data_IF_316109762391
#
_entry.id   IF_316109762391
#
_cell.length_a   1.000
_cell.length_b   1.000
_cell.length_c   1.000
_cell.angle_alpha   90.00
_cell.angle_beta   90.00
_cell.angle_gamma   90.00
#
_symmetry.space_group_name_H-M   'P 1'
#
loop_
_entity.id
_entity.type
_entity.pdbx_description
1 polymer ?
#
# COMPACT_ATOMS: atom_id res chain seq x y z
N UNK A 1 9.08 -14.74 -2.19
CA UNK A 1 8.74 -13.64 -4.08
C UNK A 1 8.51 -12.88 -3.67
N UNK A 2 8.59 -11.78 -4.23
CA UNK A 2 8.25 -10.04 -4.41
C UNK A 2 6.99 -10.25 -4.64
N UNK A 3 5.62 -9.63 -4.01
CA UNK A 3 4.53 -9.12 -4.67
C UNK A 3 4.35 -8.52 -6.03
N UNK A 4 3.79 -8.88 -7.34
CA UNK A 4 3.39 -7.93 -8.35
C UNK A 4 2.02 -7.82 -8.30
N UNK A 5 1.77 -7.26 -8.02
CA UNK A 5 -0.10 -6.62 -7.51
C UNK A 5 -0.31 -6.35 -8.81
N UNK A 6 0.34 -5.38 -10.29
CA UNK A 6 -0.28 -4.52 -10.90
C UNK A 6 -0.03 -6.16 -12.30
N UNK A 7 0.93 -6.73 -11.84
CA UNK A 7 0.62 -8.26 -13.20
C UNK A 7 -0.18 -8.80 -12.75
N UNK A 8 -0.55 -9.36 -11.62
CA UNK A 8 -1.33 -9.72 -11.14
C UNK A 8 -2.94 -9.55 -11.68
N UNK A 9 -3.30 -8.53 -11.54
CA UNK A 9 -4.24 -7.51 -12.28
C UNK A 9 -4.43 -7.62 -13.39
N UNK A 10 -3.45 -7.39 -14.01
CA UNK A 10 -3.11 -7.14 -15.38
C UNK A 10 -3.32 -8.57 -16.43
N UNK A 11 -2.99 -9.89 -15.72
CA UNK A 11 -3.33 -11.44 -16.21
C UNK A 11 -4.60 -11.65 -16.08
N UNK A 12 -5.00 -11.01 -14.77
CA UNK A 12 -6.89 -11.27 -14.57
C UNK A 12 -7.60 -10.77 -15.22
N UNK A 13 -7.42 -9.30 -15.97
CA UNK A 13 -8.03 -8.72 -16.72
C UNK A 13 -7.83 -9.26 -18.34
N UNK A 14 -6.43 -10.07 -18.57
CA UNK A 14 -6.49 -10.53 -20.11
C UNK A 14 -7.49 -11.71 -20.26
N UNK A 15 -7.30 -12.60 -18.80
CA UNK A 15 -8.33 -13.70 -19.03
C UNK A 15 -9.90 -13.52 -18.58
N UNK A 16 -9.98 -12.61 -18.58
CA UNK A 16 -11.63 -12.06 -18.09
C UNK A 16 -12.56 -12.05 -19.34
N UNK A 17 -13.42 -13.14 -19.57
CA UNK A 17 -14.38 -12.71 -20.76
C UNK A 17 -15.01 -11.48 -21.16
N UNK A 18 -15.32 -10.77 -20.22
CA UNK A 18 -15.80 -9.12 -19.80
C UNK A 18 -14.67 -8.44 -21.27
N UNK A 19 -13.18 -8.73 -20.84
CA UNK A 19 -12.07 -7.90 -21.58
C UNK A 19 -11.90 -8.06 -22.65
N UNK A 20 -12.58 -9.59 -23.39
CA UNK A 20 -12.13 -10.17 -24.94
C UNK A 20 -11.60 -8.87 -25.99
N UNK A 21 -12.74 -8.00 -25.99
CA UNK A 21 -12.50 -7.04 -26.96
C UNK A 21 -11.23 -5.55 -26.61
N UNK A 22 -10.95 -5.71 -25.45
CA UNK A 22 -9.44 -5.41 -25.26
C UNK A 22 -8.41 -6.55 -25.39
N UNK A 23 -8.17 -7.24 -25.33
CA UNK A 23 -7.19 -8.73 -24.62
C UNK A 23 -6.54 -7.96 -25.55
N UNK A 24 -6.32 -7.41 -26.80
CA UNK A 24 -5.26 -7.24 -27.77
C UNK A 24 -4.31 -6.08 -26.96
N UNK A 25 -4.86 -5.28 -26.49
CA UNK A 25 -4.66 -4.00 -26.09
C UNK A 25 -3.84 -4.01 -24.39
N UNK A 26 -4.21 -5.40 -23.84
CA UNK A 26 -4.03 -5.46 -22.40
C UNK A 26 -2.57 -6.56 -22.63
N UNK A 27 -2.45 -7.37 -23.98
CA UNK A 27 -1.79 -7.69 -23.93
C UNK A 27 -0.35 -7.09 -24.62
N UNK A 28 -0.71 -6.02 -25.14
CA UNK A 28 0.31 -4.67 -25.10
C UNK A 28 1.00 -3.64 -23.91
N UNK A 29 -0.03 -4.02 -23.14
CA UNK A 29 -0.14 -3.46 -22.00
C UNK A 29 0.62 -4.17 -21.29
N UNK A 30 1.00 -5.46 -20.97
CA UNK A 30 1.73 -6.58 -20.45
C UNK A 30 3.04 -6.13 -21.02
N UNK A 31 3.45 -6.37 -22.53
CA UNK A 31 4.47 -6.16 -22.84
C UNK A 31 4.95 -4.79 -22.34
N UNK A 32 4.44 -3.83 -22.80
CA UNK A 32 5.05 -2.15 -21.45
C UNK A 32 5.07 -2.24 -20.18
N UNK A 33 4.34 -3.78 -19.49
CA UNK A 33 5.14 -3.46 -17.88
C UNK A 33 5.89 -4.14 -17.90
N UNK A 34 6.16 -5.24 -18.92
CA UNK A 34 8.15 -5.56 -18.72
C UNK A 34 8.96 -4.90 -18.73
N UNK A 35 8.54 -4.22 -19.98
CA UNK A 35 9.76 -2.63 -20.08
C UNK A 35 9.44 -1.77 -19.10
N UNK A 36 9.04 -1.70 -18.25
CA UNK A 36 8.73 -0.48 -17.44
C UNK A 36 9.48 -1.19 -15.93
N UNK A 37 9.62 -2.22 -15.84
CA UNK A 37 9.93 -2.92 -14.39
C UNK A 37 11.38 -3.11 -14.83
N UNK A 38 11.87 -3.58 -16.19
CA UNK A 38 13.15 -3.83 -16.34
C UNK A 38 13.90 -3.00 -16.42
N UNK A 39 13.15 -1.32 -16.44
CA UNK A 39 14.06 -0.32 -16.63
C UNK A 39 14.30 0.36 -15.20
N UNK A 40 13.30 0.02 -14.34
CA UNK A 40 13.51 -0.07 -12.84
C UNK A 40 14.56 -0.75 -12.73
N UNK A 41 14.56 -1.83 -12.28
CA UNK A 41 15.91 -2.84 -11.94
C UNK A 41 16.88 -2.68 -12.55
N UNK A 42 16.91 -2.08 -13.74
CA UNK A 42 18.49 -1.93 -14.38
C UNK A 42 18.83 -0.33 -14.23
N UNK A 43 18.12 -0.02 -12.94
CA UNK A 43 19.18 1.49 -13.15
C UNK A 43 19.84 1.20 -12.37
N UNK A 44 21.23 1.86 -12.31
CA UNK A 44 22.31 1.90 -11.58
C UNK A 44 22.83 3.29 -10.77
N UNK A 45 22.03 4.20 -10.64
CA UNK A 45 21.66 5.28 -9.49
C UNK A 45 21.27 4.41 -8.34
N UNK A 46 21.36 5.42 -7.23
CA UNK A 46 21.05 5.46 -5.69
C UNK A 46 19.74 6.55 -5.17
N UNK A 47 19.40 5.96 -3.71
CA UNK A 47 19.21 7.39 -3.28
C UNK A 47 18.13 7.64 -3.74
N UNK A 48 18.18 9.63 -3.62
CA UNK A 48 17.19 10.44 -4.10
C UNK A 48 16.97 10.45 -5.30
N UNK A 49 18.15 10.27 -6.78
CA UNK A 49 18.58 10.19 -7.45
C UNK A 49 18.01 9.12 -8.54
N UNK A 50 17.73 7.83 -8.13
CA UNK A 50 17.41 6.61 -8.16
C UNK A 50 15.48 6.70 -8.31
N UNK A 51 15.35 7.37 -7.14
CA UNK A 51 13.86 7.52 -6.86
C UNK A 51 13.05 8.43 -7.84
N UNK A 52 13.86 9.71 -8.06
CA UNK A 52 13.68 10.35 -9.32
C UNK A 52 13.35 9.62 -10.70
N UNK A 53 14.32 8.97 -10.85
CA UNK A 53 14.24 8.17 -12.50
C UNK A 53 13.31 7.46 -12.32
N UNK A 54 12.85 6.63 -10.98
CA UNK A 54 11.99 5.71 -11.44
C UNK A 54 10.79 6.44 -11.14
N UNK A 55 10.45 7.39 -10.57
CA UNK A 55 9.07 8.51 -11.03
C UNK A 55 9.06 8.71 -12.21
N UNK A 56 10.33 8.72 -13.14
CA UNK A 56 9.73 9.06 -14.43
C UNK A 56 9.08 8.14 -15.07
N UNK A 57 9.89 6.96 -15.14
CA UNK A 57 9.22 5.88 -15.26
C UNK A 57 7.89 5.32 -14.55
N UNK A 58 7.64 5.61 -13.62
CA UNK A 58 6.46 5.32 -13.21
C UNK A 58 5.17 6.46 -14.34
N UNK A 59 5.64 7.48 -14.28
CA UNK A 59 4.65 8.51 -14.67
C UNK A 59 4.48 8.32 -16.62
N UNK A 60 5.98 7.90 -16.95
CA UNK A 60 5.65 7.21 -18.66
C UNK A 60 4.78 6.14 -18.63
N UNK A 61 4.95 5.08 -17.75
CA UNK A 61 3.86 3.76 -18.00
C UNK A 61 2.49 4.06 -17.59
N UNK A 62 1.96 5.32 -16.71
CA UNK A 62 1.11 5.39 -15.97
C UNK A 62 0.13 6.54 -17.00
N UNK A 63 1.41 7.61 -18.26
CA UNK A 63 0.74 8.09 -19.10
C UNK A 63 0.44 7.44 -20.02
N UNK A 64 1.20 6.17 -20.75
CA UNK A 64 0.51 4.99 -21.50
C UNK A 64 -0.78 4.43 -21.60
N UNK A 65 -0.35 3.82 -19.87
CA UNK A 65 -1.73 3.05 -19.06
C UNK A 65 -3.39 3.88 -19.13
N UNK A 66 -3.10 5.01 -18.77
CA UNK A 66 -4.41 5.58 -17.88
C UNK A 66 -4.89 6.53 -19.10
N UNK A 67 -3.61 7.49 -19.85
CA UNK A 67 -4.45 7.96 -21.53
C UNK A 67 -4.60 7.03 -22.49
N UNK A 68 -3.33 6.81 -22.78
CA UNK A 68 -3.59 6.24 -24.26
C UNK A 68 -4.36 4.93 -24.07
N UNK A 69 -3.98 4.04 -23.31
CA UNK A 69 -4.54 2.81 -23.76
C UNK A 69 -6.08 2.69 -22.84
N UNK A 70 -6.68 3.10 -21.90
CA UNK A 70 -7.11 2.98 -21.38
C UNK A 70 -8.26 4.47 -21.67
N UNK A 71 -7.71 5.55 -21.76
CA UNK A 71 -8.70 6.83 -22.28
C UNK A 71 -8.92 6.93 -23.29
N UNK A 72 -7.66 6.47 -24.47
CA UNK A 72 -8.39 6.57 -25.80
C UNK A 72 -9.07 5.62 -26.66
N UNK A 73 -8.14 4.19 -26.45
CA UNK A 73 -8.36 3.11 -27.47
C UNK A 73 -8.91 2.21 -26.89
N UNK A 74 -9.27 1.94 -25.43
CA UNK A 74 -9.89 0.97 -24.86
C UNK A 74 -11.59 1.10 -25.09
N UNK A 75 -12.55 -0.10 -24.90
CA UNK A 75 -13.59 0.04 -25.61
C UNK A 75 -14.03 0.46 -24.07
N UNK A 76 -15.93 0.67 -24.04
CA UNK A 76 -16.16 1.12 -23.35
C UNK A 76 -16.80 0.95 -21.93
N UNK A 77 -16.28 -0.73 -22.06
CA UNK A 77 -15.91 -1.34 -20.61
C UNK A 77 -15.21 -1.35 -19.52
N UNK A 78 -14.16 -1.02 -20.31
CA UNK A 78 -12.61 -1.09 -19.18
C UNK A 78 -12.54 0.60 -19.28
N UNK A 79 -12.90 1.27 -19.70
CA UNK A 79 -13.04 2.78 -19.21
C UNK A 79 -14.36 2.83 -17.71
N UNK A 80 -14.64 2.15 -18.26
CA UNK A 80 -15.80 2.09 -16.68
C UNK A 80 -15.20 1.22 -15.47
N UNK A 81 -15.14 -0.29 -15.92
CA UNK A 81 -14.69 -0.64 -14.69
C UNK A 81 -13.17 -0.75 -14.44
N UNK A 82 -12.36 -0.17 -15.03
CA UNK A 82 -10.74 -0.11 -14.24
C UNK A 82 -10.36 0.51 -13.19
N UNK A 83 -11.72 0.96 -12.12
CA UNK A 83 -11.75 1.32 -11.07
C UNK A 83 -11.89 -0.26 -9.96
N UNK A 84 -12.88 -0.99 -10.72
CA UNK A 84 -13.16 -2.14 -10.01
C UNK A 84 -12.12 -3.55 -10.17
N UNK A 85 -11.60 -3.50 -11.77
CA UNK A 85 -10.70 -4.10 -12.39
C UNK A 85 -9.23 -3.68 -11.30
N UNK A 86 -9.13 -2.44 -11.08
CA UNK A 86 -8.00 -1.97 -10.45
C UNK A 86 -6.68 -1.82 -11.01
N UNK A 87 -6.99 -1.68 -12.19
CA UNK A 87 -5.69 -1.70 -13.39
C UNK A 87 -4.86 -0.45 -13.25
N UNK A 88 -5.44 0.94 -12.74
CA UNK A 88 -4.70 2.24 -12.03
C UNK A 88 -4.25 2.00 -10.94
N UNK A 89 -4.78 1.86 -10.05
CA UNK A 89 -4.12 1.94 -8.53
C UNK A 89 -3.16 0.51 -8.50
N UNK A 90 -2.93 -0.21 -8.82
CA UNK A 90 -2.15 -1.45 -8.86
C UNK A 90 -0.62 -0.89 -9.30
N UNK A 91 -0.92 -0.30 -10.35
CA UNK A 91 0.80 0.24 -10.83
C UNK A 91 1.50 1.15 -9.31
N UNK A 92 0.57 1.59 -8.59
CA UNK A 92 1.11 2.31 -7.19
C UNK A 92 1.73 1.32 -6.37
N UNK A 93 0.45 0.68 -6.17
CA UNK A 93 0.79 -0.68 -4.83
C UNK A 93 2.12 -1.29 -5.58
N UNK A 94 2.23 -1.55 -6.78
CA UNK A 94 3.54 -2.11 -7.46
C UNK A 94 5.20 -1.47 -7.17
N UNK A 95 4.75 -0.40 -7.42
CA UNK A 95 5.79 0.63 -7.48
C UNK A 95 6.41 0.93 -5.95
N UNK A 96 5.68 1.04 -5.46
CA UNK A 96 6.35 1.18 -3.92
C UNK A 96 6.76 -0.58 -3.42
N UNK A 97 6.75 -1.57 -3.49
CA UNK A 97 7.44 -2.39 -3.13
C UNK A 97 9.03 -2.39 -3.94
N UNK A 98 8.83 -1.58 -5.07
CA UNK A 98 10.26 -1.40 -5.79
C UNK A 98 10.89 -0.27 -5.22
N UNK A 99 10.63 0.04 -4.24
CA UNK A 99 11.39 1.53 -3.62
C UNK A 99 11.92 0.52 -2.04
N UNK A 100 11.34 -0.44 -1.86
CA UNK A 100 11.83 -0.99 -0.63
C UNK A 100 13.37 -2.00 -1.08
N UNK A 101 13.99 -1.46 -1.17
CA UNK A 101 15.11 -1.81 -1.94
C UNK A 101 16.55 -0.59 -0.92
N UNK A 102 18.12 -1.72 -0.43
CA UNK A 102 18.81 -1.35 -0.07
C UNK A 102 19.65 -0.19 -1.20
N UNK A 103 19.04 -0.15 -2.57
CA UNK A 103 19.79 1.31 -2.95
C UNK A 103 19.20 2.56 -2.68
N UNK A 104 17.93 2.16 -1.87
CA UNK A 104 17.25 3.67 -1.75
C UNK A 104 16.83 3.84 -0.09
N UNK A 105 16.77 2.64 0.80
CA UNK A 105 16.46 2.82 2.23
C UNK A 105 17.23 2.10 2.39
N UNK A 106 18.49 2.58 3.41
CA UNK A 106 19.56 1.90 4.09
C UNK A 106 18.97 1.41 5.35
N UNK A 107 19.41 0.65 5.69
CA UNK A 107 19.42 -0.40 7.41
C UNK A 107 18.23 -1.19 7.32
N UNK A 108 17.64 -1.79 6.13
CA UNK A 108 16.99 -2.85 5.77
C UNK A 108 17.38 -3.85 6.80
N UNK A 109 17.11 -4.68 7.29
CA UNK A 109 17.44 -5.95 7.81
C UNK A 109 17.71 -6.96 6.77
N UNK A 110 18.72 -7.93 6.60
CA UNK A 110 19.57 -8.93 6.24
C UNK A 110 19.63 -10.29 7.05
N UNK A 111 18.95 -10.29 8.20
CA UNK A 111 18.82 -11.44 8.81
C UNK A 111 17.44 -12.18 8.49
N UNK A 112 16.60 -11.17 8.22
CA UNK A 112 15.05 -12.11 7.78
C UNK A 112 14.56 -10.99 6.43
N UNK A 113 13.68 -11.69 5.94
CA UNK A 113 13.19 -11.23 4.80
C UNK A 113 11.56 -9.95 4.98
N UNK A 114 11.95 -9.28 5.10
CA UNK A 114 10.48 -7.75 5.39
C UNK A 114 9.62 -8.40 4.16
N UNK A 115 8.32 -8.74 4.84
CA UNK A 115 7.36 -8.61 3.92
C UNK A 115 6.72 -7.86 3.43
N UNK A 116 6.81 -7.25 1.93
CA UNK A 116 6.40 -6.03 1.77
C UNK A 116 5.51 -6.11 0.22
N UNK A 117 4.44 -5.22 0.99
CA UNK A 117 3.67 -5.07 -0.88
C UNK A 117 1.86 -5.35 -0.34
N UNK A 118 0.99 -5.73 -1.05
CA UNK A 118 -0.53 -5.46 -0.37
C UNK A 118 -0.63 -6.67 0.66
N UNK A 119 -1.12 -6.82 1.74
CA UNK A 119 -1.49 -7.49 2.47
C UNK A 119 -2.68 -7.42 3.46
N UNK A 120 -3.30 -8.45 4.23
CA UNK A 120 -4.34 -8.51 4.66
C UNK A 120 -3.64 -8.17 6.69
N UNK A 121 -3.73 -7.08 6.94
CA UNK A 121 -3.17 -6.83 8.13
C UNK A 121 -3.97 -6.86 9.47
N UNK A 122 -3.21 -7.43 10.64
CA UNK A 122 -3.49 -7.14 11.85
C UNK A 122 -3.93 -5.98 12.24
N UNK A 123 -5.53 -6.43 12.96
CA UNK A 123 -6.14 -5.36 13.41
C UNK A 123 -6.34 -5.32 14.71
N UNK A 124 -7.14 -6.20 15.30
CA UNK A 124 -7.07 -7.12 16.68
C UNK A 124 -7.01 -8.12 17.08
N UNK A 125 -6.93 -8.47 18.49
CA UNK A 125 -7.59 -9.86 18.38
C UNK A 125 -8.54 -9.97 19.94
N UNK A 126 -9.13 -10.91 19.36
CA UNK A 126 -9.76 -10.94 20.60
C UNK A 126 -10.81 -12.04 20.51
N UNK A 127 -10.71 -12.64 22.52
CA UNK A 127 -11.18 -13.64 22.91
C UNK A 127 -12.99 -13.65 23.17
N UNK A 128 -13.27 -15.10 22.23
CA UNK A 128 -15.04 -15.37 22.25
C UNK A 128 -15.04 -16.71 22.51
N UNK A 129 -15.46 -16.81 24.33
CA UNK A 129 -15.68 -18.27 24.80
C UNK A 129 -17.56 -18.28 24.49
N UNK A 130 -17.50 -19.99 24.09
CA UNK A 130 -19.08 -19.82 24.15
C UNK A 130 -19.67 -19.81 25.80
N UNK A 131 -19.15 -20.23 26.83
CA UNK A 131 -19.32 -20.07 28.12
C UNK A 131 -18.31 -20.45 29.41
N UNK A 132 -18.97 -20.21 30.58
CA UNK A 132 -17.57 -20.80 31.97
C UNK A 132 -17.12 -22.13 31.40
N UNK A 133 -17.74 -22.70 30.79
CA UNK A 133 -16.93 -24.65 30.76
C UNK A 133 -16.16 -24.43 29.17
N UNK A 134 -16.31 -23.55 28.13
CA UNK A 134 -15.21 -23.31 27.62
C UNK A 134 -14.18 -22.95 28.14
N UNK A 135 -13.89 -21.99 29.20
CA UNK A 135 -12.68 -21.89 29.41
C UNK A 135 -11.95 -22.55 29.82
N UNK A 136 -11.77 -23.82 30.02
CA UNK A 136 -11.02 -25.28 30.43
C UNK A 136 -10.48 -25.96 28.93
N UNK A 137 -11.02 -25.38 27.79
CA UNK A 137 -10.77 -25.77 26.56
C UNK A 137 -10.30 -24.50 25.98
N UNK A 138 -9.74 -25.30 24.48
CA UNK A 138 -8.81 -24.64 23.18
C UNK A 138 -9.52 -23.02 23.59
N UNK A 139 -8.94 -22.37 23.84
CA UNK A 139 -9.38 -20.96 23.73
C UNK A 139 -10.16 -20.57 21.90
N UNK A 140 -11.04 -19.90 22.19
CA UNK A 140 -11.53 -19.89 20.91
C UNK A 140 -11.56 -18.29 20.60
N UNK A 141 -10.49 -17.60 19.99
CA UNK A 141 -10.22 -16.51 19.04
C UNK A 141 -10.89 -15.74 17.70
N UNK A 142 -11.26 -14.70 17.70
CA UNK A 142 -10.75 -13.82 16.24
C UNK A 142 -9.80 -13.04 16.21
N UNK A 143 -9.80 -12.92 15.25
CA UNK A 143 -9.04 -11.39 14.35
C UNK A 143 -9.25 -11.03 13.72
N UNK A 144 -9.56 -9.72 14.01
CA UNK A 144 -9.99 -8.73 12.75
C UNK A 144 -8.52 -7.83 12.29
N UNK A 145 -9.05 -8.40 10.94
CA UNK A 145 -7.81 -7.65 9.86
C UNK A 145 -8.25 -6.88 9.14
N UNK A 146 -7.50 -6.49 7.95
CA UNK A 146 -7.92 -4.96 7.17
C UNK A 146 -6.53 -5.58 6.11
N UNK A 147 -7.40 -5.30 4.77
CA UNK A 147 -6.74 -5.44 3.43
C UNK A 147 -6.05 -3.79 3.25
N UNK A 148 -4.40 -3.93 3.94
CA UNK A 148 -3.71 -2.89 3.12
C UNK A 148 -3.38 -3.01 1.60
N UNK A 149 -3.48 -1.21 0.92
CA UNK A 149 -2.94 -1.44 -0.38
C UNK A 149 -1.19 -1.51 -0.11
N UNK A 150 -0.76 -1.05 0.44
CA UNK A 150 0.97 -1.31 0.72
C UNK A 150 1.30 -1.40 1.97
N UNK A 151 2.16 -2.67 2.69
CA UNK A 151 2.48 -2.17 4.07
C UNK A 151 4.13 -2.87 4.15
N UNK A 152 4.73 -2.89 4.82
CA UNK A 152 6.40 -3.66 5.74
C UNK A 152 5.89 -4.29 6.66
N UNK A 153 5.92 -5.24 7.15
CA UNK A 153 5.16 -6.25 8.05
C UNK A 153 6.47 -7.93 8.10
N UNK A 154 5.55 -8.27 8.89
CA UNK A 154 6.22 -9.76 8.92
C UNK A 154 4.97 -10.27 9.76
N UNK A 155 4.80 -11.75 9.36
CA UNK A 155 4.01 -12.72 9.74
C UNK A 155 4.77 -13.49 11.35
N UNK A 156 3.70 -13.13 12.30
CA UNK A 156 3.81 -13.85 13.24
C UNK A 156 3.05 -15.07 13.67
N UNK A 157 3.35 -16.09 14.13
CA UNK A 157 2.88 -16.93 14.77
C UNK A 157 2.32 -16.98 15.99
N UNK A 158 1.23 -17.52 16.93
CA UNK A 158 0.38 -17.79 18.25
C UNK A 158 -0.13 -18.98 18.35
N UNK A 159 0.27 -19.12 19.74
CA UNK A 159 -0.62 -20.45 20.71
C UNK A 159 -1.05 -19.83 21.63
N UNK A 160 -2.51 -20.19 22.38
CA UNK A 160 -3.08 -20.33 23.16
C UNK A 160 -3.70 -21.10 23.75
N UNK A 161 -3.32 -21.88 25.07
CA UNK A 161 -3.87 -22.72 25.63
C UNK A 161 -4.40 -22.50 27.15
N UNK A 162 -5.37 -23.03 27.09
CA UNK A 162 -5.92 -23.25 28.76
C UNK A 162 -5.19 -24.02 29.88
N UNK A 163 -3.98 -24.84 29.46
CA UNK A 163 -3.10 -25.51 29.73
C UNK A 163 -1.70 -24.85 29.79
N UNK A 164 -0.88 -24.62 31.25
CA UNK A 164 0.72 -24.75 30.43
C UNK A 164 1.69 -25.98 30.02
N UNK A 165 0.79 -26.89 29.85
CA UNK A 165 1.37 -27.87 28.26
C UNK A 165 1.67 -27.77 27.23
N UNK A 166 0.44 -27.11 26.81
CA UNK A 166 -0.03 -27.23 25.13
C UNK A 166 -0.48 -27.87 25.13
N UNK A 167 -1.09 -28.78 25.33
CA UNK A 167 -1.70 -29.95 24.71
C UNK A 167 -2.42 -29.72 23.34
N UNK A 168 -2.28 -30.63 22.51
CA UNK A 168 -2.92 -29.72 21.38
C UNK A 168 -4.69 -30.21 21.91
N UNK A 169 -5.27 -31.16 22.39
CA UNK A 169 -6.51 -30.91 22.25
C UNK A 169 -7.60 -29.37 23.40
N UNK A 170 -6.63 -28.46 23.73
CA UNK A 170 -6.30 -27.50 24.45
C UNK A 170 -5.82 -26.49 23.78
N UNK A 171 -5.12 -26.32 23.07
CA UNK A 171 -4.33 -25.25 22.43
C UNK A 171 -5.09 -24.69 21.05
N UNK A 172 -5.20 -23.77 20.69
CA UNK A 172 -5.52 -22.94 19.48
C UNK A 172 -4.35 -22.23 19.01
N UNK A 173 -3.73 -22.80 17.78
CA UNK A 173 -2.60 -21.59 17.00
C UNK A 173 -3.00 -21.37 16.26
N UNK A 174 -2.27 -20.47 15.29
CA UNK A 174 -2.55 -19.39 14.13
C UNK A 174 -1.55 -17.99 14.09
N UNK A 175 -1.64 -17.85 12.73
CA UNK A 175 -0.25 -16.89 12.31
C UNK A 175 -1.61 -15.32 12.23
N UNK A 176 -0.66 -14.45 11.87
CA UNK A 176 -1.23 -12.60 11.91
C UNK A 176 -0.26 -11.89 10.55
N UNK A 177 -0.91 -11.28 10.35
CA UNK A 177 0.49 -10.81 9.38
C UNK A 177 0.44 -9.12 10.40
N UNK A 178 1.45 -8.95 10.79
CA UNK A 178 1.99 -7.73 11.87
C UNK A 178 2.39 -6.62 10.72
N UNK A 179 1.55 -5.76 10.61
CA UNK A 179 2.19 -4.47 9.62
C UNK A 179 2.75 -3.57 10.35
N UNK A 180 3.73 -3.21 10.30
CA UNK A 180 4.76 -1.95 11.07
C UNK A 180 4.78 -0.15 10.03
N UNK A 181 4.14 -1.05 8.98
CA UNK A 181 4.58 0.84 7.99
C UNK A 181 3.59 0.17 7.21
N UNK A 182 1.91 1.28 6.91
CA UNK A 182 1.46 0.83 5.79
C UNK A 182 0.79 1.94 4.83
N UNK A 183 0.78 1.87 3.67
CA UNK A 183 -0.03 3.17 3.28
C UNK A 183 -0.91 2.67 2.26
N UNK A 184 -2.28 3.44 2.19
CA UNK A 184 -3.23 3.31 1.56
C UNK A 184 -3.18 4.75 -0.20
N UNK A 185 -3.49 3.59 -1.14
CA UNK A 185 -3.04 3.62 -2.41
C UNK A 185 -4.73 4.39 -3.46
N UNK A 186 -4.56 5.49 -3.57
CA UNK A 186 -6.13 5.98 -3.80
C UNK A 186 -5.81 7.37 -5.10
N UNK A 187 -6.41 6.89 -6.28
CA UNK A 187 -6.28 7.94 -7.08
C UNK A 187 -7.17 9.04 -7.01
N UNK A 188 -8.48 9.37 -6.28
CA UNK A 188 -8.89 10.38 -6.24
C UNK A 188 -9.10 10.19 -4.39
N UNK A 189 -9.19 11.28 -3.33
CA UNK A 189 -9.31 11.43 -2.24
C UNK A 189 -10.72 12.84 -1.45
N UNK A 190 -11.63 11.50 -1.12
CA UNK A 190 -12.20 12.51 -0.49
C UNK A 190 -12.81 12.68 0.92
N UNK A 191 -13.78 12.94 1.43
CA UNK A 191 -14.23 13.07 2.78
C UNK A 191 -14.17 12.01 3.62
N UNK A 192 -15.27 11.22 3.24
CA UNK A 192 -15.55 9.84 3.47
C UNK A 192 -13.95 8.74 3.26
N UNK A 193 -13.23 9.04 2.32
CA UNK A 193 -11.76 8.10 2.20
C UNK A 193 -11.38 8.44 3.57
N UNK A 194 -10.76 9.80 3.52
CA UNK A 194 -9.74 10.21 4.29
C UNK A 194 -10.40 9.58 5.81
N UNK A 195 -11.48 9.79 6.21
CA UNK A 195 -12.35 9.44 7.08
C UNK A 195 -12.47 7.82 7.70
N UNK A 196 -12.61 6.78 6.87
CA UNK A 196 -12.50 5.55 6.38
C UNK A 196 -10.66 5.48 7.03
N UNK A 197 -10.11 5.85 6.42
CA UNK A 197 -8.48 5.77 6.45
C UNK A 197 -7.63 6.17 8.25
N UNK A 198 -8.56 7.65 8.28
CA UNK A 198 -8.73 7.94 10.22
C UNK A 198 -8.91 7.00 11.52
N UNK A 199 -10.08 6.02 10.72
CA UNK A 199 -10.58 5.21 11.82
C UNK A 199 -9.61 3.77 11.14
N UNK A 200 -9.16 3.21 10.21
CA UNK A 200 -8.09 2.41 9.84
C UNK A 200 -6.42 2.56 10.61
N UNK A 201 -6.02 3.56 10.87
CA UNK A 201 -5.08 4.45 11.29
C UNK A 201 -4.79 3.73 12.42
N UNK A 202 -6.51 4.07 13.26
CA UNK A 202 -6.07 4.23 14.65
C UNK A 202 -6.30 2.77 15.25
N UNK A 203 -7.00 1.68 14.65
CA UNK A 203 -7.20 0.42 14.40
C UNK A 203 -5.85 -0.59 14.61
N UNK A 204 -5.14 0.19 13.35
CA UNK A 204 -3.47 -0.44 13.00
C UNK A 204 -2.85 0.24 14.67
N UNK A 205 -2.71 1.19 14.86
CA UNK A 205 -2.01 1.92 15.76
C UNK A 205 -2.05 1.09 17.45
N UNK A 206 -3.22 1.04 17.63
CA UNK A 206 -4.07 0.24 19.03
C UNK A 206 -3.52 -1.26 18.98
N UNK A 207 -3.20 -1.94 17.53
CA UNK A 207 -2.42 -3.29 17.53
C UNK A 207 -0.44 -3.24 17.65
N UNK A 208 -0.55 -2.50 17.09
CA UNK A 208 1.03 -1.70 16.63
C UNK A 208 1.24 -0.38 17.20
N UNK A 209 1.67 0.43 18.33
CA UNK A 209 1.54 1.56 18.45
C UNK A 209 2.43 2.75 17.80
N UNK A 210 3.94 1.96 17.91
CA UNK A 210 4.91 1.97 16.84
C UNK A 210 4.82 2.28 15.23
N UNK A 211 3.46 1.51 14.66
CA UNK A 211 3.15 1.18 13.37
C UNK A 211 2.88 2.89 12.74
N UNK A 212 3.36 2.90 11.50
CA UNK A 212 3.41 4.24 10.79
C UNK A 212 2.21 4.51 9.73
N UNK A 213 1.06 5.07 9.73
CA UNK A 213 0.05 5.28 8.82
C UNK A 213 -0.55 5.83 7.77
N UNK A 214 0.10 5.88 6.45
CA UNK A 214 -0.01 7.20 5.81
C UNK A 214 -0.88 6.82 4.53
N UNK A 215 -1.70 7.71 3.54
CA UNK A 215 -2.35 7.79 2.81
C UNK A 215 -1.57 8.22 1.09
N UNK A 216 -1.25 7.89 0.25
CA UNK A 216 -0.56 8.37 -1.04
C UNK A 216 -1.81 8.61 -1.82
N UNK A 217 -2.00 9.40 -2.65
CA UNK A 217 -3.57 9.87 -3.10
C UNK A 217 -2.85 10.88 -4.62
N UNK A 218 -3.19 10.73 -5.80
CA UNK A 218 -3.09 11.58 -6.79
C UNK A 218 -4.13 12.62 -6.95
N UNK A 219 -4.95 12.91 -6.64
CA UNK A 219 -5.82 14.18 -6.85
C UNK A 219 -6.85 14.04 -5.56
N UNK A 220 -7.36 15.25 -4.88
CA UNK A 220 -7.94 15.90 -4.20
C UNK A 220 -9.31 15.88 -4.21
N UNK A 221 -10.00 15.51 -4.02
CA UNK A 221 -11.43 15.56 -3.92
C UNK A 221 -12.44 16.21 -2.69
N UNK A 222 -11.78 16.98 -2.00
CA UNK A 222 -11.99 17.46 -0.46
C UNK A 222 -11.18 18.64 -0.68
N UNK A 223 -11.25 19.66 0.81
CA UNK A 223 -10.64 20.32 1.09
C UNK A 223 -9.28 19.44 2.10
N UNK A 224 -7.75 19.81 1.80
CA UNK A 224 -7.01 19.46 3.22
C UNK A 224 -7.52 19.37 4.19
N UNK A 225 -7.47 18.41 5.12
CA UNK A 225 -7.85 18.31 6.55
C UNK A 225 -6.02 18.04 7.23
N UNK A 226 -6.29 18.78 8.78
CA UNK A 226 -4.99 18.88 9.28
C UNK A 226 -4.91 17.14 9.95
N UNK A 227 -4.09 16.15 9.37
CA UNK A 227 -3.52 14.93 9.64
C UNK A 227 -3.61 14.50 11.29
N UNK A 228 -3.33 15.79 11.89
CA UNK A 228 -2.91 15.68 13.36
C UNK A 228 -3.57 15.81 14.18
N UNK A 229 -5.09 15.85 13.56
CA UNK A 229 -5.99 15.41 14.36
C UNK A 229 -6.77 14.22 14.22
N UNK A 230 -5.68 13.01 13.87
CA UNK A 230 -6.48 11.96 13.43
C UNK A 230 -5.19 11.14 13.25
N UNK A 231 -5.16 9.56 13.26
CA UNK A 231 -4.51 8.90 14.01
C UNK A 231 -3.23 8.22 11.97
N UNK A 232 -3.35 9.23 11.30
CA UNK A 232 -2.78 8.98 10.13
C UNK A 232 -1.63 9.87 10.12
N UNK A 233 -0.40 9.57 10.02
CA UNK A 233 1.11 10.09 9.91
C UNK A 233 1.15 11.38 9.04
N UNK A 234 0.51 10.68 7.45
CA UNK A 234 0.76 12.00 6.50
C UNK A 234 -0.22 12.02 5.32
N UNK A 235 -0.69 12.22 4.79
CA UNK A 235 -1.70 12.07 3.61
C UNK A 235 -0.28 13.06 2.23
N UNK A 236 0.05 12.29 1.17
CA UNK A 236 0.97 12.30 0.11
C UNK A 236 0.15 13.05 -0.92
N UNK A 237 -0.39 14.21 -1.33
CA UNK A 237 -0.89 14.51 -2.57
C UNK A 237 0.40 14.56 -3.56
N UNK A 238 0.21 13.14 -4.43
CA UNK A 238 1.44 12.95 -5.38
C UNK A 238 1.12 14.07 -6.51
N UNK A 239 0.19 14.16 -7.26
CA UNK A 239 0.15 14.92 -8.30
C UNK A 239 0.04 16.70 -8.03
N UNK A 240 -0.05 16.74 -6.60
CA UNK A 240 -0.32 18.39 -6.00
C UNK A 240 -1.36 19.02 -6.88
N UNK A 241 -3.05 18.10 -7.24
CA UNK A 241 -3.86 18.74 -8.22
C UNK A 241 -4.94 18.52 -7.21
N UNK A 242 -6.25 19.12 -7.62
CA UNK A 242 -7.75 18.32 -7.48
C UNK A 242 -7.58 17.31 -8.43
N UNK A 243 -8.71 16.99 -8.15
CA UNK A 243 -9.53 15.92 -9.37
C UNK A 243 -10.46 16.97 -10.10
N UNK A 244 -10.46 16.90 -11.59
CA UNK A 244 -11.05 17.28 -12.57
C UNK A 244 -12.45 17.06 -11.94
N UNK A 245 -13.27 18.21 -12.36
CA UNK A 245 -14.64 18.19 -12.28
C UNK A 245 -15.26 17.36 -13.00
N UNK A 246 -16.60 16.53 -12.77
CA UNK A 246 -17.47 15.56 -13.15
C UNK A 246 -17.46 15.54 -14.73
N UNK A 247 -18.13 17.02 -15.25
CA UNK A 247 -18.12 16.87 -16.40
C UNK A 247 -16.82 16.92 -17.70
N UNK A 248 -15.60 17.16 -16.92
CA UNK A 248 -14.21 17.33 -17.40
C UNK A 248 -13.64 15.69 -17.20
N UNK A 249 -14.14 14.92 -16.20
CA UNK A 249 -13.96 13.37 -16.40
C UNK A 249 -13.71 12.79 -17.35
N UNK A 250 -15.00 12.61 -18.39
CA UNK A 250 -14.59 12.11 -19.46
C UNK A 250 -14.08 12.72 -20.83
N UNK A 251 -13.62 13.63 -20.61
CA UNK A 251 -12.62 14.40 -21.84
C UNK A 251 -11.07 14.10 -21.95
N UNK A 252 -10.55 13.45 -22.70
CA UNK A 252 -9.60 12.74 -23.00
C UNK A 252 -8.59 14.35 -22.87
N UNK A 253 -8.72 15.15 -23.61
CA UNK A 253 -7.92 16.15 -23.56
C UNK A 253 -7.62 16.58 -22.50
N UNK A 254 -8.68 17.01 -21.53
CA UNK A 254 -8.84 17.18 -20.59
C UNK A 254 -7.78 16.51 -18.99
N UNK A 255 -7.88 14.98 -19.03
CA UNK A 255 -7.03 14.06 -18.67
C UNK A 255 -5.74 14.44 -18.83
N UNK A 256 -5.00 14.46 -20.37
CA UNK A 256 -3.96 14.47 -20.78
C UNK A 256 -3.66 15.62 -20.29
N UNK A 257 -3.78 16.73 -20.42
CA UNK A 257 -3.60 18.07 -19.69
C UNK A 257 -3.53 18.12 -18.44
N UNK A 258 -4.21 17.46 -17.53
CA UNK A 258 -3.93 17.26 -16.01
C UNK A 258 -2.77 16.48 -15.86
N UNK A 259 -2.49 15.52 -16.24
CA UNK A 259 -1.36 14.28 -16.54
C UNK A 259 -0.09 15.11 -17.03
N UNK A 260 -0.28 16.04 -17.98
CA UNK A 260 1.28 17.01 -18.37
C UNK A 260 1.63 17.66 -17.31
N UNK A 261 0.42 18.74 -17.40
CA UNK A 261 0.68 19.64 -16.46
C UNK A 261 0.85 19.39 -14.87
N UNK A 262 0.37 18.27 -14.14
CA UNK A 262 0.52 17.78 -12.81
C UNK A 262 1.06 16.53 -13.05
N UNK A 263 1.88 15.93 -13.20
CA UNK A 263 3.08 14.29 -13.17
C UNK A 263 2.98 14.22 -11.67
N UNK A 264 2.59 12.60 -11.57
CA UNK A 264 3.56 12.73 -10.06
C UNK A 264 4.79 12.90 -9.86
N UNK A 265 4.46 14.20 -8.97
CA UNK A 265 6.07 14.84 -8.75
C UNK A 265 6.93 13.93 -7.34
N UNK A 266 8.17 14.02 -8.00
CA UNK A 266 9.29 13.25 -7.82
C UNK A 266 9.53 13.95 -5.97
N UNK A 267 9.49 14.91 -5.81
CA UNK A 267 9.83 15.34 -4.84
C UNK A 267 9.05 15.45 -3.46
N UNK A 268 7.80 14.88 -3.88
CA UNK A 268 6.47 14.43 -3.17
C UNK A 268 6.66 12.77 -2.84
N UNK A 269 7.32 11.70 -3.60
CA UNK A 269 7.71 10.65 -3.91
C UNK A 269 8.71 10.16 -3.13
N UNK A 270 9.83 11.62 -2.80
CA UNK A 270 10.97 11.51 -2.02
C UNK A 270 10.65 11.43 -0.95
N UNK A 271 9.55 12.37 -0.45
CA UNK A 271 9.43 12.66 1.14
C UNK A 271 8.51 11.94 1.59
N UNK A 272 8.17 10.74 0.60
CA UNK A 272 7.76 9.41 1.63
C UNK A 272 8.36 8.10 1.56
N UNK A 273 10.01 8.80 1.09
CA UNK A 273 10.84 7.54 0.99
C UNK A 273 11.61 7.71 2.01
N UNK A 274 11.68 9.38 2.35
CA UNK A 274 12.06 10.00 3.83
C UNK A 274 11.33 9.29 5.08
N UNK A 275 10.39 9.40 5.16
CA UNK A 275 9.42 8.97 5.87
C UNK A 275 9.95 7.12 6.18
N UNK A 276 9.95 6.53 5.28
CA UNK A 276 10.30 5.18 5.12
C UNK A 276 11.70 5.20 5.87
N UNK A 277 12.84 5.94 5.43
CA UNK A 277 13.84 5.99 5.97
C UNK A 277 14.22 6.26 7.57
N UNK A 278 13.47 7.36 7.69
CA UNK A 278 13.20 7.80 9.29
C UNK A 278 12.55 6.42 10.16
N UNK A 279 11.81 5.94 9.60
CA UNK A 279 11.11 4.91 10.38
C UNK A 279 12.07 3.36 10.65
N UNK A 280 13.01 3.40 9.23
CA UNK A 280 13.62 1.94 9.65
C UNK A 280 14.88 2.34 10.62
N UNK A 281 15.74 3.93 10.63
CA UNK A 281 16.67 4.77 11.25
C UNK A 281 16.08 4.24 12.93
N UNK A 282 14.69 4.69 13.07
CA UNK A 282 14.02 4.72 14.54
C UNK A 282 14.76 3.68 15.31
N UNK A 283 15.16 4.07 16.53
CA UNK A 283 15.06 3.33 17.45
C UNK A 283 13.76 2.93 18.11
N UNK A 284 12.67 1.51 17.68
CA UNK A 284 11.91 1.51 18.24
C UNK A 284 11.79 1.29 19.62
N UNK A 285 10.84 1.52 20.91
CA UNK A 285 11.49 1.42 22.15
C UNK A 285 12.14 0.66 22.69
N UNK A 286 13.58 1.42 23.36
CA UNK A 286 14.28 0.30 24.35
C UNK A 286 14.20 1.23 25.87
N UNK A 287 14.32 0.36 26.73
CA UNK A 287 13.82 0.98 28.23
C UNK A 287 15.41 1.00 28.46
N UNK A 288 15.98 0.71 27.96
CA UNK A 288 17.50 0.57 28.74
C UNK A 288 18.35 1.98 28.20
N UNK A 289 18.09 2.17 26.83
CA UNK A 289 17.90 3.29 26.44
C UNK A 289 17.85 5.19 27.25
N UNK A 290 16.37 4.62 27.29
CA UNK A 290 15.39 5.50 28.10
C UNK A 290 16.22 5.72 29.24
N UNK A 291 16.68 4.88 29.71
CA UNK A 291 17.52 4.99 31.33
C UNK A 291 18.81 6.07 31.18
N UNK A 292 19.50 5.94 30.11
CA UNK A 292 21.05 6.47 29.42
C UNK A 292 20.60 7.86 29.29
N UNK A 293 19.76 7.85 28.44
CA UNK A 293 18.85 9.26 27.80
C UNK A 293 18.33 10.13 28.70
N UNK A 294 17.86 9.68 29.70
CA UNK A 294 16.81 10.32 30.55
C UNK A 294 16.06 11.27 29.83
N UNK A 295 15.04 10.20 29.07
CA UNK A 295 14.15 10.63 27.99
C UNK A 295 13.64 9.27 27.48
N UNK A 296 12.27 9.35 27.82
CA UNK A 296 11.06 7.84 26.95
C UNK A 296 11.03 7.74 25.55
N UNK A 297 11.23 9.31 24.73
CA UNK A 297 10.96 9.25 23.57
C UNK A 297 12.48 10.03 23.00
#
# INVERSE_FOLDING_TARGET
MSLTPHYDKLKAAISNPKCQDDKRLLEETLERYYDWVNSIKHLDSMGQKRVYQMVDLLNNYKDFLEVDIIGKRSSAFLKRQKGQLKLDNSVLEEFLIYLVDNRIVNGLPTDFQIDCGPHTAFMSLSFRPTGIASLNQNPSIVLKEKDQDFTLGKTIHYQFSASSHFENELTTSGQLYLSVFAAEIKVNYDKTMFQECAGTASRLKQGCPIAKYYALVEYLDMLPEDCRLTEIDNVFLLRKAKRLPANKRSIIKEIEKQHKDFPIAKDVMWRFVEEMQNFVDAVWYDSKEALKRGSFI
#
